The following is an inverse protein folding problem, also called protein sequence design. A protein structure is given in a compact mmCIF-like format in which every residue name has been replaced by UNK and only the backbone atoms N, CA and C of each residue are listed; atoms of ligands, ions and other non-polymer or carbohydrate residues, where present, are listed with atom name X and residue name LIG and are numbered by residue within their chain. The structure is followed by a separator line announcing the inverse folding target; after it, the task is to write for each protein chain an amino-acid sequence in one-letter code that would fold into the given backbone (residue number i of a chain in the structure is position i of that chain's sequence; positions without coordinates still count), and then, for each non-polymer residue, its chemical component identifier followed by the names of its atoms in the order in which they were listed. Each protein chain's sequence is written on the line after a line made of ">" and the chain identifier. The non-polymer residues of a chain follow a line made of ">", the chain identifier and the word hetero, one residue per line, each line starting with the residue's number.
data_IF_209629260250
#
_entry.id   IF_209629260250
#
_cell.length_a   1.000
_cell.length_b   1.000
_cell.length_c   1.000
_cell.angle_alpha   90.00
_cell.angle_beta   90.00
_cell.angle_gamma   90.00
#
_symmetry.space_group_name_H-M   'P 1'
#
loop_
_entity.id
_entity.type
_entity.pdbx_description
1 polymer ?
#
# COMPACT_ATOMS: atom_id res chain seq x y z
N UNK A 1 11.93 5.49 4.83
CA UNK A 1 11.90 4.42 4.60
C UNK A 1 10.67 4.61 4.10
N UNK A 2 10.44 3.28 2.69
CA UNK A 2 9.20 3.63 1.86
C UNK A 2 7.88 3.07 2.58
N UNK A 3 6.58 3.58 2.22
CA UNK A 3 5.58 3.37 2.86
C UNK A 3 5.04 2.63 1.27
N UNK A 4 4.71 0.94 1.76
CA UNK A 4 4.49 -0.07 0.57
C UNK A 4 3.24 -0.64 1.04
N UNK A 5 2.66 -0.71 0.40
CA UNK A 5 0.88 -1.01 0.50
C UNK A 5 0.35 -2.56 -0.89
N UNK A 6 0.90 -3.71 -0.01
CA UNK A 6 0.40 -4.97 -1.06
C UNK A 6 -0.57 -4.54 -1.46
N UNK A 7 -1.10 -4.98 -2.67
CA UNK A 7 -1.95 -5.22 -3.70
C UNK A 7 -2.58 -6.13 -4.44
N UNK A 8 -3.75 -6.95 -4.04
CA UNK A 8 -4.28 -8.44 -4.30
C UNK A 8 -5.24 -7.60 -5.76
N UNK A 9 -5.14 -8.17 -6.73
CA UNK A 9 -6.49 -7.91 -7.49
C UNK A 9 -5.91 -8.85 -9.34
N UNK A 10 -6.96 -8.91 -9.44
CA UNK A 10 -7.12 -9.15 -11.29
C UNK A 10 -6.65 -8.40 -12.57
N UNK A 11 -7.03 -7.08 -12.34
CA UNK A 11 -6.20 -6.84 -13.16
C UNK A 11 -4.88 -6.66 -13.28
N UNK A 12 -4.22 -6.01 -14.77
CA UNK A 12 -2.83 -6.12 -14.92
C UNK A 12 -2.10 -4.62 -14.59
N UNK A 13 -1.39 -4.54 -14.68
CA UNK A 13 -0.03 -3.83 -14.25
C UNK A 13 -0.92 -2.70 -14.34
N UNK A 14 -0.83 -2.21 -15.87
CA UNK A 14 -1.04 -1.03 -16.94
C UNK A 14 -2.64 -0.46 -16.26
N UNK A 15 -3.56 -1.70 -16.49
CA UNK A 15 -5.30 -1.11 -15.81
C UNK A 15 -4.78 -0.16 -14.34
N UNK A 16 -3.72 -1.21 -13.38
CA UNK A 16 -3.78 -0.84 -11.98
C UNK A 16 -3.24 0.52 -12.02
N UNK A 17 -1.97 0.76 -12.69
CA UNK A 17 -1.30 2.11 -13.24
C UNK A 17 -1.85 2.92 -13.30
N UNK A 18 -2.91 2.74 -14.32
CA UNK A 18 -3.77 4.05 -14.97
C UNK A 18 -4.86 4.73 -13.75
N UNK A 19 -5.69 3.60 -13.23
CA UNK A 19 -6.93 3.89 -12.12
C UNK A 19 -5.98 4.57 -10.77
N UNK A 20 -4.66 4.06 -10.35
CA UNK A 20 -4.05 5.00 -9.38
C UNK A 20 -3.84 6.30 -9.76
N UNK A 21 -2.71 6.34 -11.16
CA UNK A 21 -2.82 7.86 -11.96
C UNK A 21 -4.10 8.79 -11.57
N UNK A 22 -5.33 8.28 -12.05
CA UNK A 22 -6.56 8.71 -12.56
C UNK A 22 -6.61 9.39 -11.46
N UNK A 23 -6.96 8.41 -9.77
CA UNK A 23 -7.50 8.19 -8.70
C UNK A 23 -6.36 9.15 -8.04
N UNK A 24 -5.38 9.56 -7.81
CA UNK A 24 -3.92 10.54 -7.02
C UNK A 24 -4.06 11.91 -8.27
N UNK A 25 -3.99 11.66 -9.15
CA UNK A 25 -3.70 12.63 -10.19
C UNK A 25 -2.17 12.61 -10.79
N UNK A 26 -1.79 11.59 -10.58
CA UNK A 26 -0.52 11.58 -10.98
C UNK A 26 -0.14 11.85 -12.19
N UNK A 27 1.31 11.88 -12.45
CA UNK A 27 1.60 12.34 -13.91
C UNK A 27 1.80 11.06 -15.26
N UNK A 28 2.16 11.20 -16.10
CA UNK A 28 2.08 9.64 -16.91
C UNK A 28 3.06 8.77 -16.62
N UNK A 29 2.83 7.48 -16.16
CA UNK A 29 3.69 6.55 -15.80
C UNK A 29 4.63 6.08 -16.71
N UNK A 30 6.37 6.10 -16.53
CA UNK A 30 6.77 5.02 -17.80
C UNK A 30 6.69 3.58 -16.94
N UNK A 31 6.37 2.62 -18.38
CA UNK A 31 6.79 1.15 -18.18
C UNK A 31 7.93 0.40 -17.94
N UNK A 32 8.51 0.08 -17.29
CA UNK A 32 9.96 -0.07 -17.35
C UNK A 32 10.04 -2.25 -16.49
N UNK A 33 11.34 -2.61 -16.61
CA UNK A 33 11.56 -3.74 -15.76
C UNK A 33 12.75 -3.95 -14.91
N UNK A 34 13.34 -4.26 -14.19
CA UNK A 34 13.87 -4.53 -12.89
C UNK A 34 13.87 -5.90 -12.61
N UNK A 35 15.25 -6.21 -12.96
CA UNK A 35 14.99 -8.22 -12.83
C UNK A 35 14.18 -8.50 -13.33
N UNK A 36 13.35 -8.67 -14.47
CA UNK A 36 12.66 -9.11 -15.13
C UNK A 36 11.08 -9.07 -15.02
N UNK A 37 11.05 -8.60 -13.81
CA UNK A 37 9.82 -8.04 -13.03
C UNK A 37 10.10 -6.58 -14.04
N UNK A 38 7.95 -6.62 -14.17
CA UNK A 38 7.64 -4.91 -14.46
C UNK A 38 7.26 -4.31 -13.89
N UNK A 39 7.39 -2.88 -13.68
CA UNK A 39 6.96 -1.86 -13.25
C UNK A 39 6.91 -0.47 -13.59
N UNK A 40 5.78 0.05 -13.52
CA UNK A 40 5.32 1.24 -13.44
C UNK A 40 5.36 2.49 -12.32
N UNK A 41 6.42 3.59 -12.95
CA UNK A 41 6.78 4.57 -12.46
C UNK A 41 6.47 6.13 -12.63
N UNK A 42 6.34 6.65 -11.34
CA UNK A 42 5.73 8.43 -11.64
C UNK A 42 6.55 9.09 -10.55
N UNK A 43 7.31 10.10 -11.76
CA UNK A 43 7.77 11.01 -10.64
C UNK A 43 7.09 12.47 -10.64
N UNK A 44 7.21 13.00 -9.66
CA UNK A 44 6.63 14.37 -9.62
C UNK A 44 7.42 14.97 -8.47
N UNK A 45 8.14 16.50 -8.55
CA UNK A 45 8.27 17.08 -7.61
C UNK A 45 8.88 16.55 -6.17
N UNK A 46 10.04 15.40 -6.58
CA UNK A 46 10.58 14.69 -5.33
C UNK A 46 9.99 13.43 -4.46
N UNK A 47 8.92 13.44 -5.35
CA UNK A 47 8.27 11.97 -4.80
C UNK A 47 8.15 10.87 -5.81
N UNK A 48 8.73 9.84 -5.67
CA UNK A 48 8.76 8.54 -6.34
C UNK A 48 7.36 7.77 -5.97
N UNK A 49 6.50 7.58 -6.89
CA UNK A 49 5.45 6.51 -6.68
C UNK A 49 5.91 5.16 -7.90
N UNK A 50 6.07 4.19 -6.87
CA UNK A 50 6.36 3.13 -7.82
C UNK A 50 5.13 1.72 -7.77
N UNK A 51 4.62 1.44 -9.04
CA UNK A 51 3.36 0.06 -8.72
C UNK A 51 4.50 -0.78 -9.19
N UNK A 52 4.63 -2.12 -8.41
CA UNK A 52 5.52 -2.96 -9.21
C UNK A 52 5.14 -4.74 -8.85
N UNK A 53 5.08 -5.49 -9.73
CA UNK A 53 5.33 -6.83 -9.47
C UNK A 53 6.35 -7.13 -8.46
N UNK A 54 5.53 -7.63 -7.34
CA UNK A 54 6.97 -8.30 -6.38
C UNK A 54 7.11 -9.80 -6.91
N UNK A 55 8.23 -10.42 -6.48
CA UNK A 55 8.62 -11.91 -6.97
C UNK A 55 7.96 -12.64 -6.23
N UNK A 56 7.43 -13.71 -6.60
CA UNK A 56 6.82 -14.83 -5.32
C UNK A 56 7.36 -14.89 -4.19
N UNK A 57 8.96 -15.11 -4.39
CA UNK A 57 9.59 -15.55 -3.54
C UNK A 57 10.33 -14.56 -2.52
N UNK A 58 10.41 -13.56 -2.91
CA UNK A 58 10.59 -12.33 -2.35
C UNK A 58 9.45 -12.11 -0.73
N UNK A 59 8.63 -12.42 -1.24
CA UNK A 59 7.17 -11.79 -0.38
C UNK A 59 7.10 -12.89 0.84
N UNK A 60 6.56 -11.94 1.81
CA UNK A 60 5.99 -12.71 3.48
C UNK A 60 5.53 -13.65 3.03
N UNK A 61 5.17 -15.11 4.03
CA UNK A 61 3.82 -15.15 3.54
C UNK A 61 2.41 -15.01 3.81
N UNK A 62 2.02 -13.96 4.40
CA UNK A 62 1.20 -13.03 4.78
C UNK A 62 0.30 -12.41 3.74
N UNK A 63 1.42 -12.12 2.92
CA UNK A 63 0.77 -11.15 1.73
C UNK A 63 0.99 -11.97 0.13
N UNK A 64 1.48 -13.44 0.47
CA UNK A 64 2.34 -14.10 -0.44
C UNK A 64 0.98 -13.94 -2.06
N UNK A 65 -0.16 -13.74 -1.60
CA UNK A 65 -1.37 -13.49 -2.86
C UNK A 65 -1.38 -11.97 -3.43
N UNK A 66 -0.72 -11.02 -3.08
CA UNK A 66 -1.06 -9.83 -3.43
C UNK A 66 0.31 -9.71 -4.47
N UNK A 67 -0.20 -9.81 -5.50
CA UNK A 67 0.49 -9.67 -6.81
C UNK A 67 1.32 -8.38 -6.78
N UNK A 68 0.80 -6.93 -6.48
CA UNK A 68 1.61 -5.99 -6.54
C UNK A 68 1.93 -5.76 -5.31
N UNK A 69 3.07 -4.38 -5.38
CA UNK A 69 3.35 -3.87 -4.51
C UNK A 69 3.24 -1.93 -5.07
N UNK A 70 2.49 -1.07 -4.48
CA UNK A 70 2.52 -0.09 -4.36
C UNK A 70 3.18 0.84 -3.37
N UNK A 71 4.34 1.41 -3.94
CA UNK A 71 5.58 2.37 -3.05
C UNK A 71 5.45 3.49 -3.08
N UNK A 72 5.65 4.64 -2.10
CA UNK A 72 5.41 6.21 -2.46
C UNK A 72 7.37 6.08 -1.81
N UNK A 73 7.85 6.81 -2.31
CA UNK A 73 9.17 7.36 -1.44
C UNK A 73 9.06 8.88 -1.92
N UNK A 74 9.36 9.66 -0.95
CA UNK A 74 9.50 11.04 -0.49
C UNK A 74 11.03 11.21 -0.64
N UNK A 75 12.12 11.66 -2.21
CA UNK A 75 13.33 12.07 -1.59
C UNK A 75 13.48 13.56 -2.25
N UNK A 76 13.57 14.42 -1.22
CA UNK A 76 13.96 16.21 -1.35
C UNK A 76 15.60 16.31 -1.76
N UNK A 77 15.64 16.69 -3.27
CA UNK A 77 17.10 16.37 -3.60
C UNK A 77 17.96 18.03 -3.11
N UNK A 78 17.05 19.03 -2.07
CA UNK A 78 17.95 20.26 -1.64
C UNK A 78 17.78 19.94 -0.12
N UNK A 79 16.78 19.69 0.61
CA UNK A 79 16.51 19.49 1.74
C UNK A 79 16.71 18.07 2.25
N UNK A 80 17.46 17.53 3.31
CA UNK A 80 17.50 16.27 3.89
C UNK A 80 16.28 16.24 4.92
N UNK A 81 14.92 16.28 4.35
CA UNK A 81 13.53 16.20 5.21
C UNK A 81 13.63 14.71 5.27
N UNK A 82 13.53 14.56 7.08
CA UNK A 82 13.38 12.71 7.29
C UNK A 82 11.50 12.65 7.48
N UNK A 83 11.04 12.31 6.39
CA UNK A 83 9.76 11.80 5.90
C UNK A 83 9.15 10.79 6.37
N UNK A 84 9.97 9.83 7.33
CA UNK A 84 10.04 8.24 7.08
C UNK A 84 8.57 8.23 7.97
N UNK A 85 8.32 8.95 8.93
CA UNK A 85 7.47 9.07 10.37
C UNK A 85 5.93 9.00 9.34
N UNK A 86 6.31 10.29 8.50
CA UNK A 86 4.67 10.67 8.12
C UNK A 86 4.33 9.69 6.86
N UNK A 87 5.61 9.40 6.02
CA UNK A 87 4.72 7.94 4.71
C UNK A 87 4.24 6.74 5.76
N UNK A 88 5.44 6.43 6.76
CA UNK A 88 4.25 5.21 7.21
C UNK A 88 3.44 5.61 7.94
N UNK A 89 2.80 6.56 8.83
CA UNK A 89 1.37 7.01 8.81
C UNK A 89 0.71 6.97 8.15
N UNK A 90 0.80 7.72 6.75
CA UNK A 90 -0.09 7.69 5.83
C UNK A 90 -0.14 6.28 5.25
N UNK A 91 0.71 5.07 4.88
CA UNK A 91 0.45 3.91 4.44
C UNK A 91 -0.86 2.95 4.77
N UNK A 92 -1.49 3.07 6.00
CA UNK A 92 -3.25 2.88 6.44
C UNK A 92 -4.30 3.95 5.02
N UNK A 93 -3.67 5.07 5.25
CA UNK A 93 -5.13 5.38 4.82
C UNK A 93 -4.84 5.63 3.07
N UNK A 94 -3.89 5.20 2.37
CA UNK A 94 -3.80 4.53 1.06
C UNK A 94 -3.75 3.64 0.49
N UNK A 95 -3.77 2.65 1.66
CA UNK A 95 -4.33 1.49 1.58
C UNK A 95 -6.02 1.09 1.70
N UNK A 96 -6.63 2.02 2.70
CA UNK A 96 -8.03 2.10 2.62
C UNK A 96 -8.70 2.86 0.89
N UNK A 97 -8.11 3.75 1.10
CA UNK A 97 -8.47 4.82 -0.18
C UNK A 97 -8.15 3.91 -1.66
N UNK A 98 -7.29 2.73 -1.95
CA UNK A 98 -7.12 2.30 -2.53
C UNK A 98 -7.95 1.00 -2.70
N UNK A 99 -8.54 0.59 -1.81
CA UNK A 99 -9.60 -0.66 -1.59
C UNK A 99 -10.46 -0.40 -2.01
N UNK A 100 -11.01 0.72 -1.57
CA UNK A 100 -12.04 1.59 -1.33
C UNK A 100 -13.01 1.88 -2.94
N UNK A 101 -11.70 2.43 -3.87
CA UNK A 101 -11.99 3.23 -5.13
C UNK A 101 -11.56 2.51 -5.84
N UNK A 102 -11.03 1.44 -5.99
CA UNK A 102 -10.39 0.45 -7.27
C UNK A 102 -11.09 -0.96 -6.66
N UNK A 103 -11.91 -1.16 -5.52
CA UNK A 103 -11.94 -2.70 -5.57
C UNK A 103 -10.84 -3.58 -5.78
N UNK A 104 -9.64 -3.34 -4.94
CA UNK A 104 -9.30 -4.31 -4.65
C UNK A 104 -8.80 -4.85 -2.82
N UNK A 105 -8.12 -5.83 -3.19
CA UNK A 105 -7.52 -6.33 -1.50
C UNK A 105 -6.54 -5.54 -1.36
N UNK A 106 -6.14 -5.00 -0.20
CA UNK A 106 -4.50 -4.08 0.23
C UNK A 106 -4.77 -4.32 1.23
N UNK A 107 -3.09 -4.50 1.59
CA UNK A 107 -2.54 -4.72 2.77
C UNK A 107 -1.08 -3.87 3.20
N UNK A 108 -0.87 -3.67 4.18
CA UNK A 108 -0.04 -2.49 5.02
C UNK A 108 0.61 -3.26 6.01
N UNK A 109 2.09 -3.23 6.77
CA UNK A 109 2.20 -3.57 7.92
C UNK A 109 2.58 -2.44 9.05
N UNK A 110 2.23 -2.64 9.77
CA UNK A 110 2.54 -2.05 10.99
C UNK A 110 3.63 -2.32 11.50
N UNK A 111 4.97 -1.80 12.01
CA UNK A 111 5.67 -1.79 12.71
C UNK A 111 5.97 -1.03 14.05
N UNK A 112 6.69 -2.20 15.61
CA UNK A 112 6.68 -1.60 16.42
C UNK A 112 8.22 -1.98 17.42
N UNK A 113 8.69 -1.54 18.18
CA UNK A 113 9.89 -1.84 18.68
C UNK A 113 9.21 -2.35 19.82
N UNK A 114 9.67 -3.80 20.13
CA UNK A 114 9.70 -4.51 21.77
C UNK A 114 11.28 -4.53 22.13
N UNK A 115 11.82 -3.79 23.28
CA UNK A 115 13.43 -3.89 23.09
C UNK A 115 14.15 -3.41 22.36
N UNK A 116 14.94 -4.25 22.34
CA UNK A 116 16.14 -4.20 20.80
C UNK A 116 15.71 -4.89 19.48
N UNK A 117 14.20 -5.24 19.55
CA UNK A 117 14.01 -5.96 18.25
C UNK A 117 12.58 -4.89 17.59
N UNK A 118 12.53 -4.79 16.48
CA UNK A 118 11.44 -4.67 15.55
C UNK A 118 10.93 -5.75 15.39
N UNK A 119 9.14 -5.30 15.29
CA UNK A 119 8.56 -6.70 15.25
C UNK A 119 7.24 -5.66 14.05
N UNK A 120 6.80 -6.84 13.04
CA UNK A 120 5.91 -6.27 12.03
C UNK A 120 4.56 -6.98 12.14
N UNK A 121 3.44 -6.66 12.04
CA UNK A 121 2.18 -7.06 11.48
C UNK A 121 2.03 -7.19 10.37
N UNK A 122 0.71 -7.29 9.64
CA UNK A 122 0.16 -7.08 8.16
C UNK A 122 -1.29 -7.01 8.61
N UNK A 123 -2.05 -5.55 8.09
CA UNK A 123 -3.62 -4.92 8.54
C UNK A 123 -4.15 -4.89 6.92
N UNK A 124 -5.25 -6.10 6.98
CA UNK A 124 -5.73 -5.83 5.57
C UNK A 124 -7.18 -5.04 5.54
N UNK A 125 -7.30 -4.33 4.23
CA UNK A 125 -8.52 -3.68 3.66
C UNK A 125 -8.81 -3.84 2.56
N UNK A 126 -10.32 -4.18 2.41
CA UNK A 126 -11.48 -4.59 1.55
C UNK A 126 -12.33 -3.59 1.31
N UNK A 127 -12.84 -3.22 -0.23
CA UNK A 127 -14.47 -2.61 -0.27
C UNK A 127 -15.12 -3.31 0.80
N UNK A 128 -15.65 -2.78 1.97
CA UNK A 128 -17.14 -3.19 2.40
C UNK A 128 -18.72 -3.18 1.61
N UNK A 129 -18.91 -4.46 1.14
CA UNK A 129 -20.11 -4.83 -0.01
C UNK A 129 -21.57 -4.61 0.93
N UNK A 130 -21.26 -4.28 2.32
CA UNK A 130 -22.59 -3.82 2.85
C UNK A 130 -22.72 -2.08 2.87
N UNK A 131 -21.71 -1.40 2.46
CA UNK A 131 -21.42 0.12 2.26
C UNK A 131 -22.81 0.46 1.49
N UNK A 132 -23.88 1.01 1.71
CA UNK A 132 -24.82 1.75 1.14
C UNK A 132 -24.25 3.38 0.62
N UNK A 133 -24.10 3.87 1.76
CA UNK A 133 -23.62 5.27 1.07
C UNK A 133 -24.31 6.15 1.63
N UNK A 134 -25.51 5.46 2.42
CA UNK A 134 -26.80 6.47 2.56
C UNK A 134 -26.92 6.97 4.00
N UNK A 135 -26.21 6.34 4.95
CA UNK A 135 -26.22 6.73 6.50
C UNK A 135 -25.18 7.26 6.93
N UNK A 136 -25.00 8.51 7.72
CA UNK A 136 -24.09 9.07 7.97
C UNK A 136 -23.06 8.96 9.09
N UNK A 137 -21.97 9.13 8.76
CA UNK A 137 -21.03 8.73 10.27
C UNK A 137 -21.59 9.04 11.42
N UNK A 138 -22.51 7.98 12.61
CA UNK A 138 -22.50 8.18 13.49
C UNK A 138 -24.58 7.32 13.83
N UNK A 139 -25.09 7.25 12.54
CA UNK A 139 -26.37 7.33 12.30
C UNK A 139 -26.62 5.78 13.13
N UNK A 140 -28.03 5.29 13.18
CA UNK A 140 -28.18 3.83 13.14
C UNK A 140 -27.80 3.34 11.79
N UNK A 141 -27.65 1.83 11.78
CA UNK A 141 -26.71 1.57 10.83
C UNK A 141 -25.91 1.90 10.07
N UNK A 142 -24.93 2.89 10.02
CA UNK A 142 -24.13 3.29 9.38
C UNK A 142 -22.69 2.37 9.53
N UNK A 143 -21.96 2.08 8.63
CA UNK A 143 -21.17 1.30 8.30
C UNK A 143 -19.95 1.55 7.64
N UNK A 144 -18.46 1.29 8.36
CA UNK A 144 -17.36 2.15 7.57
C UNK A 144 -17.20 1.55 5.54
N UNK A 145 -16.88 2.39 4.99
CA UNK A 145 -17.04 2.36 3.48
C UNK A 145 -15.48 0.90 3.06
N UNK A 146 -14.75 0.46 4.14
CA UNK A 146 -13.77 -0.48 4.09
C UNK A 146 -13.79 -1.45 5.11
N UNK A 147 -13.96 -2.22 4.47
CA UNK A 147 -13.52 -3.32 5.86
C UNK A 147 -12.50 -3.36 5.95
N UNK A 148 -12.07 -3.85 7.63
CA UNK A 148 -11.18 -4.65 8.05
C UNK A 148 -11.11 -5.85 8.30
N UNK A 149 -9.98 -6.94 8.02
CA UNK A 149 -10.06 -8.06 8.33
C UNK A 149 -9.46 -8.62 9.56
N UNK A 150 -9.05 -9.22 10.13
CA UNK A 150 -8.17 -9.52 11.15
C UNK A 150 -6.88 -9.37 11.17
N UNK A 151 -6.11 -8.20 11.69
CA UNK A 151 -4.54 -7.98 11.69
C UNK A 151 -3.73 -9.37 11.97
N UNK A 152 -2.67 -9.71 11.01
CA UNK A 152 -1.47 -10.69 11.01
C UNK A 152 -0.91 -10.75 12.69
N UNK A 153 -0.42 -11.71 12.43
CA UNK A 153 0.38 -11.85 14.23
C UNK A 153 1.68 -11.16 13.91
N UNK A 154 2.13 -10.47 15.19
CA UNK A 154 3.37 -9.96 15.79
C UNK A 154 4.14 -10.65 15.31
N UNK A 155 5.32 -10.86 14.48
CA UNK A 155 6.31 -11.69 14.13
C UNK A 155 7.80 -10.90 14.65
N UNK A 156 9.01 -11.10 14.46
CA UNK A 156 10.02 -10.45 14.92
C UNK A 156 10.46 -10.33 13.21
N UNK A 157 11.35 -8.89 12.92
CA UNK A 157 11.91 -8.27 11.80
C UNK A 157 13.10 -9.35 11.94
N UNK A 158 13.47 -10.97 11.40
CA UNK A 158 14.79 -11.54 10.96
C UNK A 158 15.58 -10.06 10.17
N UNK A 159 16.40 -9.20 10.44
CA UNK A 159 17.08 -8.27 10.14
C UNK A 159 18.20 -9.72 9.52
N UNK A 160 18.09 -9.99 8.25
CA UNK A 160 18.82 -10.52 7.50
C UNK A 160 20.23 -9.30 7.18
N UNK A 161 21.12 -8.85 8.48
CA UNK A 161 22.31 -7.96 7.97
C UNK A 161 23.56 -9.24 7.70
#
# INVERSE_FOLDING_TARGET
>A
MSSQICIKTGKSLQQLATEIRDLLSLPPFTLDSFAEEPYCQFDMLGMLVLIRKAAEEDRDPEVKDYEYSFDIQMSFTEHELDTDTIEYNLQPYYAQLLAFRLGVETACYEKKRVGQHWQIRYCYYRKNENWDGTHLFGEPGWMPAVATDKPGAWRSIHSNF
#
